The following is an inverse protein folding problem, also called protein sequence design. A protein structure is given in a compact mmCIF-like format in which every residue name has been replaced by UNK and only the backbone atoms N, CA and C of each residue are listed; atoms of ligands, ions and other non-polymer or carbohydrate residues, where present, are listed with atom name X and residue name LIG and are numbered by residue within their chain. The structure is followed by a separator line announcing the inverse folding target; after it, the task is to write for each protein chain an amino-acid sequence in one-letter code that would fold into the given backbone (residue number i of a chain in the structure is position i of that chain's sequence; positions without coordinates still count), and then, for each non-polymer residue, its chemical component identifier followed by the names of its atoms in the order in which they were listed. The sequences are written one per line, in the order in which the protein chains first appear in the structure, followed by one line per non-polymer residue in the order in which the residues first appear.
data_IF_950207939213
#
_entry.id   IF_950207939213
#
_cell.length_a   1.000
_cell.length_b   1.000
_cell.length_c   1.000
_cell.angle_alpha   90.00
_cell.angle_beta   90.00
_cell.angle_gamma   90.00
#
_symmetry.space_group_name_H-M   'P 1'
#
loop_
_entity.id
_entity.type
_entity.pdbx_description
1 polymer ?
#
# COMPACT_ATOMS: atom_id res chain seq x y z
N UNK A 1 -2.03 -1.76 -22.28
CA UNK A 1 -2.15 -1.73 -20.80
C UNK A 1 -2.38 0.01 -20.42
N UNK A 2 -3.45 0.82 -19.33
CA UNK A 2 -3.62 1.94 -19.82
C UNK A 2 -2.48 2.58 -18.77
N UNK A 3 -1.81 3.31 -18.64
CA UNK A 3 -0.63 3.31 -17.49
C UNK A 3 -1.37 3.88 -16.30
N UNK A 4 -2.39 5.00 -16.09
CA UNK A 4 -2.79 5.46 -15.16
C UNK A 4 -4.21 4.10 -14.55
N UNK A 5 -4.54 3.54 -15.06
CA UNK A 5 -5.37 2.12 -14.39
C UNK A 5 -4.17 1.34 -13.52
N UNK A 6 -3.09 1.41 -14.08
CA UNK A 6 -1.85 0.83 -13.51
C UNK A 6 -1.04 1.20 -11.96
N UNK A 7 -1.04 2.44 -12.36
CA UNK A 7 -0.61 3.50 -11.37
C UNK A 7 -1.68 3.78 -10.34
N UNK A 8 -2.86 3.99 -10.49
CA UNK A 8 -4.07 4.12 -9.93
C UNK A 8 -4.17 2.60 -8.58
N UNK A 9 -4.23 1.37 -9.26
CA UNK A 9 -4.25 0.22 -8.92
C UNK A 9 -2.87 -0.30 -8.02
N UNK A 10 -1.35 0.19 -8.17
CA UNK A 10 -0.27 0.19 -7.74
C UNK A 10 -0.56 1.08 -6.42
N UNK A 11 -0.60 2.07 -6.32
CA UNK A 11 -0.65 3.40 -5.07
C UNK A 11 -2.09 2.40 -4.13
N UNK A 12 -3.06 2.12 -5.03
CA UNK A 12 -4.31 1.33 -3.99
C UNK A 12 -3.80 0.16 -3.07
N UNK A 13 -3.32 -0.51 -3.69
CA UNK A 13 -2.71 -2.43 -3.30
C UNK A 13 -1.81 -1.92 -1.92
N UNK A 14 -1.05 -1.12 -2.44
CA UNK A 14 0.52 -0.42 -1.66
C UNK A 14 0.01 0.43 0.01
N UNK A 15 -0.88 1.06 -0.45
CA UNK A 15 -1.58 1.45 0.86
C UNK A 15 -2.06 0.17 1.47
N UNK A 16 -3.18 -0.62 1.26
CA UNK A 16 -4.17 -1.51 1.65
C UNK A 16 -3.08 -2.41 2.10
N UNK A 17 -2.07 -2.91 1.61
CA UNK A 17 -0.59 -3.39 1.91
C UNK A 17 0.05 -2.79 3.61
N UNK A 18 0.07 -1.62 3.36
CA UNK A 18 0.57 -0.97 4.45
C UNK A 18 -0.65 -0.20 5.87
N UNK A 19 -2.06 -1.23 5.48
CA UNK A 19 -2.82 -0.32 6.67
C UNK A 19 -2.36 -1.04 8.12
N UNK A 20 -1.82 -2.75 7.84
CA UNK A 20 -2.03 -3.33 9.18
C UNK A 20 -1.14 -2.56 10.21
N UNK A 21 0.41 -2.63 9.20
CA UNK A 21 1.42 -1.66 10.06
C UNK A 21 0.82 -0.22 10.24
N UNK A 22 -0.01 0.32 9.77
CA UNK A 22 -0.44 2.01 9.75
C UNK A 22 -1.37 2.13 11.36
N UNK A 23 -2.03 0.58 11.57
CA UNK A 23 -2.75 0.73 12.60
C UNK A 23 -1.80 -0.08 14.12
N UNK A 24 -0.12 -0.50 13.40
CA UNK A 24 0.32 -1.01 14.56
C UNK A 24 0.17 -2.10 14.91
N UNK A 25 -0.37 -3.48 13.90
CA UNK A 25 -0.17 -4.76 14.25
C UNK A 25 0.57 -5.61 13.96
N UNK A 26 1.37 -6.06 14.53
CA UNK A 26 2.50 -6.52 15.31
C UNK A 26 3.81 -6.11 14.80
N UNK A 27 3.57 -4.80 15.57
CA UNK A 27 4.72 -3.93 15.49
C UNK A 27 4.43 -2.96 16.73
N UNK A 28 5.35 -2.96 17.81
CA UNK A 28 4.95 -1.72 18.88
C UNK A 28 6.18 -0.33 18.47
N UNK A 29 5.73 0.55 19.11
CA UNK A 29 6.69 1.68 18.88
C UNK A 29 6.66 2.13 20.37
N UNK A 30 8.23 1.98 20.85
CA UNK A 30 8.35 2.44 21.86
C UNK A 30 8.53 4.15 21.96
N UNK A 31 7.37 4.49 22.53
CA UNK A 31 6.79 6.01 23.00
C UNK A 31 7.71 6.77 24.60
N UNK A 32 8.24 7.75 23.79
CA UNK A 32 8.57 8.69 25.34
C UNK A 32 7.14 9.03 26.10
N UNK A 33 7.63 9.36 27.40
CA UNK A 33 5.88 9.64 27.98
C UNK A 33 5.45 10.86 27.77
N UNK A 34 6.32 11.89 26.79
CA UNK A 34 5.74 13.20 26.52
C UNK A 34 5.67 13.15 25.19
N UNK A 35 5.12 11.86 24.48
CA UNK A 35 4.55 11.33 23.18
C UNK A 35 2.94 12.35 22.63
N UNK A 36 2.80 13.47 22.16
CA UNK A 36 1.54 13.91 22.18
C UNK A 36 0.83 12.71 21.33
N UNK A 37 -0.52 12.49 20.98
CA UNK A 37 -1.90 11.44 20.37
C UNK A 37 -0.71 11.69 18.56
N UNK A 38 -0.56 13.15 18.33
CA UNK A 38 -0.69 13.25 16.90
C UNK A 38 0.75 12.98 16.40
N UNK A 39 1.82 12.67 17.34
CA UNK A 39 3.10 12.24 17.19
C UNK A 39 3.11 10.66 16.91
N UNK A 40 2.13 10.22 17.74
CA UNK A 40 2.09 8.60 17.86
C UNK A 40 1.39 8.24 16.76
N UNK A 41 0.37 8.67 15.96
CA UNK A 41 -0.36 8.59 15.00
C UNK A 41 0.50 8.51 13.68
N UNK A 42 1.47 9.53 13.46
CA UNK A 42 2.24 10.10 12.72
C UNK A 42 2.97 8.99 12.63
N UNK A 43 4.33 8.45 13.43
CA UNK A 43 4.78 7.54 13.85
C UNK A 43 3.97 5.88 13.58
N UNK A 44 3.27 5.85 13.76
CA UNK A 44 1.94 4.69 13.21
C UNK A 44 2.05 4.61 11.60
N UNK A 45 1.70 5.22 10.92
CA UNK A 45 1.73 5.98 9.71
C UNK A 45 2.55 5.48 9.00
N UNK A 46 4.04 6.39 9.44
CA UNK A 46 5.20 6.48 8.83
C UNK A 46 5.78 5.30 8.81
N UNK A 47 5.72 4.78 9.91
CA UNK A 47 6.39 3.28 10.13
C UNK A 47 5.37 2.16 9.43
N UNK A 48 4.27 1.87 9.26
CA UNK A 48 3.45 1.53 8.59
C UNK A 48 3.50 1.42 6.80
N UNK A 49 3.59 2.46 6.29
CA UNK A 49 4.19 2.69 5.25
C UNK A 49 5.77 2.20 4.69
N UNK A 50 6.53 2.91 5.33
CA UNK A 50 7.96 2.35 5.34
C UNK A 50 8.29 0.93 5.53
N UNK A 51 8.04 -0.12 6.74
CA UNK A 51 8.01 -0.90 7.06
C UNK A 51 8.00 -2.18 5.63
N UNK A 52 9.02 -3.05 5.96
CA UNK A 52 8.79 -3.89 4.07
C UNK A 52 8.49 -3.41 3.23
N UNK A 53 9.14 -2.44 2.71
CA UNK A 53 9.12 -1.86 1.60
C UNK A 53 9.34 -2.30 0.43
N UNK A 54 10.32 -2.62 -0.04
CA UNK A 54 10.82 -3.87 -0.68
C UNK A 54 9.90 -4.92 -1.17
N UNK A 55 8.77 -5.43 0.32
CA UNK A 55 8.28 -6.56 -0.43
C UNK A 55 7.03 -5.79 -0.90
N UNK A 56 6.38 -5.11 -0.25
CA UNK A 56 4.99 -4.29 -0.83
C UNK A 56 4.72 -3.69 -2.05
N UNK A 57 5.94 -3.14 -2.16
CA UNK A 57 6.31 -2.61 -3.91
C UNK A 57 6.59 -3.51 -4.76
N UNK A 58 7.04 -4.88 -4.23
CA UNK A 58 6.98 -6.32 -5.28
C UNK A 58 5.90 -6.61 -5.76
N UNK A 59 4.61 -6.80 -4.57
CA UNK A 59 3.66 -7.20 -4.55
C UNK A 59 2.73 -6.31 -4.88
N UNK A 60 3.02 -5.08 -4.88
CA UNK A 60 1.90 -4.26 -5.50
C UNK A 60 2.15 -4.04 -7.24
N UNK A 61 3.54 -4.07 -7.43
CA UNK A 61 3.71 -3.93 -9.20
C UNK A 61 2.95 -5.57 -9.39
N UNK A 62 3.44 -7.01 -9.07
CA UNK A 62 2.86 -7.99 -9.64
C UNK A 62 0.99 -7.88 -9.72
N UNK A 63 0.25 -7.59 -8.65
CA UNK A 63 -0.60 -7.52 -8.26
C UNK A 63 -1.72 -6.26 -9.30
N UNK A 64 -0.91 -5.28 -9.70
CA UNK A 64 -1.80 -4.06 -10.35
C UNK A 64 -1.04 -4.16 -11.87
N UNK A 65 0.10 -5.47 -12.37
CA UNK A 65 0.20 -5.76 -13.99
C UNK A 65 -0.92 -6.52 -14.04
N UNK A 66 -1.50 -7.62 -13.32
CA UNK A 66 -2.05 -8.71 -13.34
C UNK A 66 -3.18 -7.84 -13.74
N UNK A 67 -3.90 -7.09 -12.59
CA UNK A 67 -5.22 -6.54 -13.06
C UNK A 67 -4.99 -5.74 -14.26
N UNK A 68 -4.03 -4.36 -14.33
CA UNK A 68 -4.15 -4.22 -15.92
C UNK A 68 -4.38 -5.45 -17.15
N UNK A 69 -3.69 -6.00 -17.19
CA UNK A 69 -3.71 -7.26 -17.97
C UNK A 69 -5.29 -7.93 -18.34
N UNK A 70 -5.94 -7.61 -16.87
CA UNK A 70 -7.00 -8.28 -16.83
C UNK A 70 -8.04 -7.50 -17.28
N UNK A 71 -8.31 -6.28 -17.50
CA UNK A 71 -9.00 -5.64 -17.44
C UNK A 71 -8.71 -4.92 -18.95
N UNK A 72 -7.97 -4.77 -19.51
CA UNK A 72 -7.34 -4.79 -20.75
C UNK A 72 -8.20 -5.88 -21.58
N UNK A 73 -7.87 -6.92 -21.52
CA UNK A 73 -8.39 -8.12 -22.26
C UNK A 73 -9.61 -8.14 -21.75
N UNK A 74 -10.73 -7.52 -20.74
CA UNK A 74 -11.91 -7.47 -20.73
C UNK A 74 -12.70 -6.27 -21.31
N UNK A 75 -11.78 -5.40 -22.00
CA UNK A 75 -12.41 -3.76 -22.76
C UNK A 75 -12.24 -4.49 -24.04
N UNK A 76 -10.99 -5.44 -24.98
CA UNK A 76 -11.33 -5.84 -25.98
C UNK A 76 -12.28 -7.00 -26.04
N UNK A 77 -12.25 -7.70 -25.50
CA UNK A 77 -13.69 -8.56 -25.87
C UNK A 77 -15.42 -8.19 -25.57
N UNK A 78 -15.32 -6.77 -25.37
CA UNK A 78 -16.86 -6.03 -24.99
C UNK A 78 -17.26 -4.96 -26.41
N UNK A 79 -15.61 -5.21 -27.37
CA UNK A 79 -15.68 -4.41 -28.89
C UNK A 79 -15.98 -5.23 -29.45
#
# INVERSE_FOLDING_TARGET
MKLKTFTSSFIAFYILLSLPGMLGIGYVIDWTSEATLFQKLRGYVLEGLVSHFYVKVAVSIVISAVLSIFLYRRQVRAD
#
